data_IF_300421947064
#
_entry.id   IF_300421947064
#
_cell.length_a   1.000
_cell.length_b   1.000
_cell.length_c   1.000
_cell.angle_alpha   90.00
_cell.angle_beta   90.00
_cell.angle_gamma   90.00
#
_symmetry.space_group_name_H-M   'P 1'
#
loop_
_entity.id
_entity.type
_entity.pdbx_description
1 polymer ?
#
# COMPACT_ATOMS: atom_id res chain seq x y z
N UNK A 1 0.61 -2.91 28.83
CA UNK A 1 0.81 -2.79 27.42
C UNK A 1 2.64 -3.02 27.39
N UNK A 2 3.43 -2.47 27.79
CA UNK A 2 5.28 -3.05 27.58
C UNK A 2 4.86 -4.55 27.86
N UNK A 3 4.89 -5.00 28.73
CA UNK A 3 5.02 -6.16 28.94
C UNK A 3 4.20 -7.03 28.08
N UNK A 4 3.21 -6.52 27.55
CA UNK A 4 2.48 -7.14 26.19
C UNK A 4 3.40 -6.95 24.68
N UNK A 5 3.95 -6.17 24.47
CA UNK A 5 4.67 -5.88 23.29
C UNK A 5 6.21 -6.70 23.55
N UNK A 6 6.82 -7.10 24.90
CA UNK A 6 7.93 -7.62 25.28
C UNK A 6 7.30 -9.38 24.96
N UNK A 7 5.72 -9.51 25.08
CA UNK A 7 5.22 -10.89 24.94
C UNK A 7 5.29 -11.24 23.62
N UNK A 8 4.56 -10.59 22.47
CA UNK A 8 4.84 -10.16 21.02
C UNK A 8 5.98 -10.20 20.17
N UNK A 9 7.25 -9.40 21.60
CA UNK A 9 8.12 -9.75 20.31
C UNK A 9 8.83 -11.56 21.06
N UNK A 10 8.71 -12.02 21.78
CA UNK A 10 8.69 -13.67 21.59
C UNK A 10 7.67 -14.27 20.99
N UNK A 11 6.89 -14.26 20.80
CA UNK A 11 6.02 -14.83 19.75
C UNK A 11 5.95 -14.88 18.52
N UNK A 12 6.04 -13.52 18.46
CA UNK A 12 6.56 -13.21 16.47
C UNK A 12 7.94 -13.16 15.86
N UNK A 13 8.99 -12.71 16.79
CA UNK A 13 10.32 -13.93 16.79
C UNK A 13 10.33 -15.28 16.04
N UNK A 14 9.30 -15.84 15.91
CA UNK A 14 9.09 -16.93 16.02
C UNK A 14 8.73 -17.25 14.07
N UNK A 15 8.42 -16.15 13.49
CA UNK A 15 7.73 -15.83 12.52
C UNK A 15 8.88 -15.55 11.18
N UNK A 16 9.13 -16.78 10.38
CA UNK A 16 10.10 -16.22 9.39
C UNK A 16 9.64 -15.37 8.41
N UNK A 17 8.26 -15.95 7.60
CA UNK A 17 7.79 -15.65 6.35
C UNK A 17 5.86 -15.34 7.20
N UNK A 18 5.93 -13.97 6.00
CA UNK A 18 4.42 -13.63 5.96
C UNK A 18 4.34 -12.76 6.85
N UNK A 19 2.78 -12.46 7.40
CA UNK A 19 2.47 -11.55 8.33
C UNK A 19 0.88 -11.61 8.62
N UNK A 20 0.59 -12.99 8.46
CA UNK A 20 -0.94 -13.19 8.96
C UNK A 20 -1.22 -13.74 9.96
N UNK A 21 -0.39 -13.85 11.16
CA UNK A 21 -0.29 -14.41 12.60
C UNK A 21 -0.24 -12.29 13.21
N UNK A 22 0.41 -11.88 12.76
CA UNK A 22 0.36 -10.35 13.19
C UNK A 22 -0.36 -9.55 12.53
N UNK A 23 -1.23 -10.05 11.50
CA UNK A 23 -2.79 -9.37 11.22
C UNK A 23 -4.05 -9.90 11.89
N UNK A 24 -3.51 -10.85 12.42
CA UNK A 24 -4.60 -11.66 12.91
C UNK A 24 -4.84 -11.47 14.64
N UNK A 25 -3.62 -11.27 14.87
CA UNK A 25 -3.53 -10.71 16.38
C UNK A 25 -4.27 -9.03 16.54
N UNK A 26 -3.65 -8.81 15.47
CA UNK A 26 -3.94 -6.83 15.40
C UNK A 26 -5.13 -7.14 15.03
N UNK A 27 -5.92 -7.42 14.28
CA UNK A 27 -7.27 -8.14 14.57
C UNK A 27 -8.18 -8.13 15.39
N UNK A 28 -7.88 -8.82 16.21
CA UNK A 28 -8.31 -9.37 17.59
C UNK A 28 -8.14 -8.34 18.61
N UNK A 29 -6.57 -8.01 18.61
CA UNK A 29 -6.96 -6.77 19.86
C UNK A 29 -7.78 -5.65 19.39
N UNK A 30 -7.90 -5.22 17.89
CA UNK A 30 -8.67 -4.24 17.65
C UNK A 30 -10.33 -4.30 18.08
N UNK A 31 -10.13 -5.74 17.99
CA UNK A 31 -12.18 -5.80 18.20
C UNK A 31 -12.45 -5.85 19.65
N UNK A 32 -11.30 -5.72 20.36
CA UNK A 32 -11.30 -6.41 22.02
C UNK A 32 -11.45 -4.96 22.99
N UNK A 33 -10.36 -4.04 22.23
CA UNK A 33 -10.49 -3.07 22.64
C UNK A 33 -11.07 -1.97 22.18
N UNK A 34 -10.96 -0.21 22.79
CA UNK A 34 -11.32 0.86 22.42
C UNK A 34 -9.88 1.51 21.69
N UNK A 35 -10.67 2.32 20.60
CA UNK A 35 -9.51 3.37 19.80
C UNK A 35 -8.51 3.64 20.65
N UNK A 36 -8.84 5.02 21.25
CA UNK A 36 -8.01 5.02 22.09
C UNK A 36 -6.83 4.19 22.66
N UNK A 37 -7.19 3.14 23.52
CA UNK A 37 -6.20 2.04 23.65
C UNK A 37 -5.19 1.49 22.35
N UNK A 38 -6.06 1.16 21.52
CA UNK A 38 -5.53 0.64 20.11
C UNK A 38 -4.25 1.42 19.87
N UNK A 39 -4.87 3.06 19.57
CA UNK A 39 -3.95 3.77 18.81
C UNK A 39 -2.60 4.01 20.20
N UNK A 40 -2.78 4.06 21.39
CA UNK A 40 -1.66 3.67 22.36
C UNK A 40 -0.65 2.43 21.88
N UNK A 41 -1.57 1.68 21.80
CA UNK A 41 -0.48 0.57 21.57
C UNK A 41 0.10 0.13 20.27
N UNK A 42 -0.50 0.47 19.52
CA UNK A 42 -0.44 0.92 17.81
C UNK A 42 1.39 1.55 17.87
N UNK A 43 1.63 2.54 17.97
CA UNK A 43 2.39 3.72 18.55
C UNK A 43 3.39 2.93 19.37
N UNK A 44 3.03 2.60 20.39
CA UNK A 44 3.99 1.59 21.35
C UNK A 44 4.74 0.41 20.21
N UNK A 45 4.02 -0.57 19.52
CA UNK A 45 4.62 -1.47 18.89
C UNK A 45 5.52 -0.90 17.60
N UNK A 46 5.00 -0.04 17.13
CA UNK A 46 5.80 0.03 16.09
C UNK A 46 7.07 1.31 16.39
N UNK A 47 7.55 1.39 17.66
CA UNK A 47 8.49 1.39 18.26
C UNK A 47 9.85 0.07 18.46
N UNK A 48 8.79 -0.64 18.40
CA UNK A 48 9.92 -2.05 18.61
C UNK A 48 11.26 -2.50 17.66
N UNK A 49 12.35 -2.87 17.96
CA UNK A 49 12.85 -3.19 16.86
C UNK A 49 12.73 -4.52 16.29
N UNK A 50 11.78 -5.31 16.96
CA UNK A 50 11.35 -6.59 16.19
C UNK A 50 10.02 -5.35 15.13
N UNK A 51 10.78 -6.38 13.22
CA UNK A 51 9.87 -5.39 12.44
C UNK A 51 8.74 -6.40 12.57
N UNK A 52 8.44 -7.49 12.75
CA UNK A 52 7.20 -8.21 12.96
C UNK A 52 5.90 -7.29 13.92
N UNK A 53 6.81 -6.78 15.29
CA UNK A 53 6.30 -5.66 16.11
C UNK A 53 5.77 -4.62 15.58
N UNK A 54 6.68 -4.52 14.34
CA UNK A 54 6.38 -3.06 13.60
C UNK A 54 5.17 -3.40 12.70
N UNK A 55 4.99 -4.58 12.02
CA UNK A 55 4.12 -4.68 11.13
C UNK A 55 2.51 -4.95 11.77
N UNK A 56 2.61 -5.35 13.02
CA UNK A 56 1.65 -5.63 13.90
C UNK A 56 1.22 -4.22 14.27
N UNK A 57 1.71 -3.20 14.41
CA UNK A 57 1.41 -1.75 14.80
C UNK A 57 0.80 -1.53 13.30
N UNK A 58 1.76 -1.17 12.37
CA UNK A 58 0.79 -0.91 11.09
C UNK A 58 -0.51 -1.06 10.84
N UNK A 59 -0.73 -3.09 10.62
CA UNK A 59 -1.95 -3.48 11.08
C UNK A 59 -3.42 -2.53 11.83
N UNK A 60 -2.74 -2.13 12.61
CA UNK A 60 -3.55 -1.44 13.93
C UNK A 60 -3.84 0.11 13.39
N UNK A 61 -2.62 0.32 12.89
CA UNK A 61 -2.37 2.21 12.24
C UNK A 61 -3.94 1.91 11.06
N UNK A 62 -3.78 1.16 10.21
CA UNK A 62 -4.70 0.63 9.18
C UNK A 62 -6.00 0.74 9.90
N UNK A 63 -6.40 -0.23 10.68
CA UNK A 63 -7.91 -0.13 11.38
C UNK A 63 -8.37 1.08 12.09
N UNK A 64 -7.28 2.25 12.59
CA UNK A 64 -7.46 3.24 13.23
C UNK A 64 -7.48 4.53 12.11
N UNK A 65 -7.57 4.23 10.43
CA UNK A 65 -7.00 5.59 9.19
C UNK A 65 -7.74 5.96 8.99
N UNK A 66 -8.87 6.28 9.67
CA UNK A 66 -10.22 7.02 9.18
C UNK A 66 -9.75 8.57 10.18
N UNK A 67 -8.82 8.15 11.48
CA UNK A 67 -8.15 9.05 12.30
C UNK A 67 -6.89 10.05 11.06
N UNK A 68 -7.24 11.17 11.22
CA UNK A 68 -6.05 12.15 10.18
C UNK A 68 -4.71 12.16 10.49
N UNK A 69 -4.48 12.02 12.02
CA UNK A 69 -3.05 12.56 12.32
C UNK A 69 -2.46 10.92 12.06
N UNK A 70 -2.98 9.99 12.48
CA UNK A 70 -2.78 7.99 12.02
C UNK A 70 -2.60 8.16 10.53
N UNK A 71 -3.32 8.61 9.52
CA UNK A 71 -3.10 8.81 8.30
C UNK A 71 -2.19 9.36 8.05
N UNK A 72 -1.89 10.43 8.59
CA UNK A 72 -0.41 11.23 8.40
C UNK A 72 0.86 10.55 9.21
N UNK A 73 0.65 9.80 10.19
CA UNK A 73 1.56 9.14 10.78
C UNK A 73 2.41 8.47 9.76
N UNK A 74 1.25 7.47 9.69
CA UNK A 74 1.58 6.67 8.59
C UNK A 74 2.00 6.91 7.21
N UNK A 75 1.35 8.08 6.74
CA UNK A 75 2.66 8.93 5.45
C UNK A 75 3.43 9.19 5.87
N UNK A 76 3.90 9.80 6.85
CA UNK A 76 5.22 10.56 6.93
C UNK A 76 6.36 9.96 7.78
N UNK A 77 5.87 8.93 9.03
CA UNK A 77 6.77 8.07 9.53
C UNK A 77 6.65 6.48 8.92
N UNK A 78 5.94 5.75 8.88
CA UNK A 78 5.77 4.34 8.65
C UNK A 78 6.92 3.82 7.39
N UNK A 79 6.22 4.85 6.52
CA UNK A 79 6.54 4.91 5.06
C UNK A 79 7.83 5.26 5.00
N UNK A 80 8.38 5.68 6.03
CA UNK A 80 10.03 5.56 5.99
C UNK A 80 10.46 4.41 6.76
N UNK A 81 10.03 3.36 7.46
CA UNK A 81 10.70 2.09 7.83
C UNK A 81 11.80 1.69 6.95
N UNK A 82 12.89 1.05 7.33
CA UNK A 82 13.84 0.81 6.25
C UNK A 82 13.79 -0.88 6.44
N UNK A 83 12.82 -1.84 7.11
CA UNK A 83 12.20 -3.06 6.79
C UNK A 83 11.18 -3.02 5.40
N UNK A 84 11.36 -3.68 4.35
CA UNK A 84 10.47 -3.83 3.32
C UNK A 84 9.21 -4.65 3.21
N UNK A 85 9.01 -4.89 4.34
CA UNK A 85 8.04 -6.18 5.11
C UNK A 85 7.03 -4.93 5.55
N UNK A 86 7.61 -4.32 6.82
CA UNK A 86 6.46 -2.92 7.36
C UNK A 86 5.92 -2.14 6.27
N UNK A 87 7.05 -1.88 4.99
CA UNK A 87 6.53 -1.33 3.81
C UNK A 87 5.34 -1.80 3.20
N UNK A 88 4.97 -3.36 2.86
CA UNK A 88 4.29 -3.66 1.96
C UNK A 88 2.83 -4.19 3.31
N UNK A 89 3.28 -4.08 4.45
CA UNK A 89 1.82 -3.78 5.83
C UNK A 89 1.29 -2.00 5.55
N UNK A 90 2.24 -1.71 5.14
CA UNK A 90 1.71 -0.27 4.77
C UNK A 90 0.78 0.10 3.70
N UNK A 91 0.88 -0.64 2.59
CA UNK A 91 0.18 -1.07 1.72
C UNK A 91 -1.27 -0.95 1.64
N UNK A 92 -1.14 -2.34 2.78
CA UNK A 92 -2.41 -2.63 3.14
C UNK A 92 -3.24 -2.05 4.21
N UNK A 93 -2.91 -1.26 4.80
CA UNK A 93 -3.11 -0.08 5.82
C UNK A 93 -3.78 0.88 5.27
N UNK A 94 -3.55 1.28 3.98
CA UNK A 94 -3.83 2.19 2.93
C UNK A 94 -5.18 1.50 2.46
N UNK A 95 -4.79 0.03 1.68
CA UNK A 95 -5.86 -0.28 1.09
C UNK A 95 -7.24 -0.35 2.28
N UNK A 96 -7.27 -0.41 3.49
CA UNK A 96 -8.00 -0.46 4.47
C UNK A 96 -8.63 1.06 4.81
N UNK A 97 -7.99 1.92 5.01
CA UNK A 97 -8.47 3.34 4.62
C UNK A 97 -9.49 3.76 3.41
N UNK A 98 -8.73 3.44 2.33
CA UNK A 98 -9.56 2.86 1.39
C UNK A 98 -10.86 2.68 1.09
N UNK A 99 -11.02 1.26 1.78
CA UNK A 99 -12.45 0.15 2.23
C UNK A 99 -13.30 1.32 2.97
N UNK A 100 -12.49 1.29 4.00
CA UNK A 100 -13.47 1.96 4.75
C UNK A 100 -14.10 3.79 4.65
N UNK A 101 -13.30 4.62 4.16
CA UNK A 101 -13.55 5.60 3.92
C UNK A 101 -14.73 5.64 2.16
N UNK A 102 -14.68 4.70 1.43
CA UNK A 102 -14.58 4.39 0.39
C UNK A 102 -14.03 4.78 -0.89
N UNK A 103 -13.78 4.27 -1.78
CA UNK A 103 -12.52 4.57 -2.81
C UNK A 103 -12.93 5.79 -3.48
N UNK A 104 -14.19 6.03 -3.89
CA UNK A 104 -14.32 7.22 -4.58
C UNK A 104 -13.99 8.24 -3.79
N UNK A 105 -14.36 8.50 -2.26
CA UNK A 105 -13.89 9.96 -1.57
C UNK A 105 -12.56 9.51 -0.98
N UNK A 106 -11.74 8.57 -1.60
CA UNK A 106 -10.55 8.48 -1.47
C UNK A 106 -9.48 9.02 -2.27
N UNK A 107 -10.47 9.30 -3.49
CA UNK A 107 -9.59 9.82 -4.62
C UNK A 107 -8.29 11.11 -4.13
N UNK A 108 -8.95 12.26 -3.56
CA UNK A 108 -8.16 13.02 -3.35
C UNK A 108 -7.42 12.85 -2.22
N UNK A 109 -7.22 11.97 -1.10
CA UNK A 109 -5.61 11.51 -0.62
C UNK A 109 -4.80 10.26 -1.58
N UNK A 110 -5.36 9.55 -2.35
CA UNK A 110 -4.69 9.04 -3.41
C UNK A 110 -3.86 9.19 -3.91
N UNK A 111 -4.29 10.22 -4.61
CA UNK A 111 -3.71 11.63 -5.86
C UNK A 111 -2.64 12.62 -4.70
N UNK A 112 -3.36 12.71 -3.42
CA UNK A 112 -1.83 13.22 -2.65
C UNK A 112 -0.87 12.21 -2.41
N UNK A 113 -1.07 11.31 -1.73
CA UNK A 113 0.35 10.42 -1.86
C UNK A 113 0.73 9.84 -2.88
N UNK A 114 0.26 9.18 -4.01
CA UNK A 114 0.87 9.20 -5.65
C UNK A 114 1.56 10.29 -5.82
N UNK A 115 1.47 11.30 -5.21
CA UNK A 115 2.04 13.02 -5.27
C UNK A 115 3.26 13.05 -4.44
N UNK A 116 3.35 12.46 -3.48
CA UNK A 116 4.39 12.45 -2.55
C UNK A 116 6.02 12.05 -2.55
N UNK A 117 7.15 12.79 -2.38
CA UNK A 117 8.01 13.23 -2.57
C UNK A 117 8.98 11.35 -1.68
N UNK A 118 8.72 10.66 -1.09
CA UNK A 118 8.97 9.41 -0.59
C UNK A 118 8.52 8.59 -1.36
N UNK A 119 9.29 7.88 -2.28
CA UNK A 119 8.79 6.58 -2.95
C UNK A 119 7.73 5.47 -2.53
N UNK A 120 8.17 5.26 -1.05
CA UNK A 120 7.34 4.28 -0.25
C UNK A 120 6.22 4.31 0.00
N UNK A 121 5.55 6.27 -0.16
CA UNK A 121 4.41 6.56 0.49
C UNK A 121 3.48 6.29 -1.07
N UNK A 122 4.29 6.79 -2.54
CA UNK A 122 3.95 6.45 -3.57
C UNK A 122 3.72 4.90 -4.18
N UNK A 123 4.43 4.08 -3.40
CA UNK A 123 4.29 2.51 -3.76
C UNK A 123 3.27 2.09 -2.56
N UNK A 124 3.22 2.23 -1.58
CA UNK A 124 2.26 1.49 -0.69
C UNK A 124 0.73 1.90 -1.70
N UNK A 125 0.31 3.34 -2.36
CA UNK A 125 -1.07 3.44 -2.89
C UNK A 125 -0.90 2.24 -3.95
N UNK A 126 0.17 2.08 -4.87
CA UNK A 126 0.49 1.43 -6.13
C UNK A 126 -0.23 -0.39 -5.79
N UNK A 127 0.89 -0.22 -4.72
CA UNK A 127 0.20 -2.04 -4.31
C UNK A 127 -0.49 -1.81 -3.05
N UNK A 128 -1.19 -1.36 -2.66
CA UNK A 128 -2.12 -1.62 -1.73
C UNK A 128 -3.77 -1.32 -2.47
N UNK A 129 -3.73 -0.84 -3.67
CA UNK A 129 -5.05 -0.93 -4.00
C UNK A 129 -4.74 -2.23 -5.74
N UNK A 130 -3.59 -2.46 -5.53
CA UNK A 130 -3.42 -4.06 -6.29
C UNK A 130 -4.70 -4.93 -5.94
N UNK A 131 -5.18 -5.38 -6.68
CA UNK A 131 -5.49 -5.33 -8.17
C UNK A 131 -6.83 -4.18 -8.21
N UNK A 132 -6.33 -2.69 -9.01
CA UNK A 132 -7.47 -1.57 -8.68
C UNK A 132 -8.58 -1.81 -8.89
N UNK A 133 -8.49 -2.37 -10.32
CA UNK A 133 -9.91 -2.90 -11.18
C UNK A 133 -11.08 -4.02 -10.19
N UNK A 134 -10.40 -4.75 -9.11
CA UNK A 134 -11.01 -5.48 -8.68
C UNK A 134 -11.44 -4.59 -7.16
N UNK A 135 -11.13 -3.08 -6.95
CA UNK A 135 -11.82 -2.21 -5.98
C UNK A 135 -13.55 -1.40 -6.52
N UNK A 136 -14.37 -1.57 -5.60
CA UNK A 136 -15.63 -0.98 -5.96
C UNK A 136 -15.21 -0.15 -7.01
N UNK A 137 -15.02 1.34 -7.03
CA UNK A 137 -15.43 2.28 -7.61
C UNK A 137 -14.36 1.90 -8.91
N UNK A 138 -13.21 1.68 -8.79
CA UNK A 138 -12.14 1.52 -9.83
C UNK A 138 -12.55 0.41 -10.92
N UNK A 139 -13.74 -0.83 -10.41
CA UNK A 139 -14.30 -1.64 -11.49
C UNK A 139 -15.26 -0.93 -12.59
N UNK A 140 -15.38 0.31 -12.13
CA UNK A 140 -16.95 0.91 -12.98
C UNK A 140 -16.18 2.14 -13.63
N UNK A 141 -15.01 2.30 -13.16
CA UNK A 141 -14.58 3.28 -13.44
C UNK A 141 -12.54 2.77 -13.91
N UNK A 142 -12.23 2.31 -14.48
CA UNK A 142 -10.68 1.58 -14.70
C UNK A 142 -9.83 2.24 -15.57
N UNK A 143 -10.06 3.23 -16.07
CA UNK A 143 -9.72 4.60 -16.54
C UNK A 143 -8.98 5.65 -15.79
N UNK A 144 -9.65 5.55 -14.52
CA UNK A 144 -9.30 6.62 -13.46
C UNK A 144 -8.19 5.90 -12.87
N UNK A 145 -7.81 4.70 -12.51
CA UNK A 145 -7.18 3.71 -12.35
C UNK A 145 -5.68 3.84 -12.94
N UNK A 146 -6.18 3.46 -14.52
CA UNK A 146 -4.95 3.29 -15.49
C UNK A 146 -3.65 4.94 -15.16
N UNK A 147 -4.86 5.91 -15.55
CA UNK A 147 -4.58 7.37 -15.37
C UNK A 147 -3.40 7.38 -14.31
N UNK A 148 -3.82 7.09 -13.13
CA UNK A 148 -2.88 7.63 -11.71
C UNK A 148 -1.95 6.30 -12.07
N UNK A 149 -2.08 5.51 -12.04
CA UNK A 149 -0.93 4.41 -12.22
C UNK A 149 0.33 4.72 -13.06
N UNK A 150 -0.47 5.35 -14.64
CA UNK A 150 0.55 5.65 -15.53
C UNK A 150 1.57 6.67 -15.71
N UNK A 151 0.86 7.98 -14.84
CA UNK A 151 0.99 8.96 -14.33
C UNK A 151 2.66 8.89 -13.33
N UNK A 152 2.89 7.80 -13.39
CA UNK A 152 4.55 7.23 -12.77
C UNK A 152 4.98 6.23 -13.37
N UNK A 153 4.97 6.53 -14.45
CA UNK A 153 5.64 5.32 -15.27
C UNK A 153 6.97 5.70 -15.71
N UNK A 154 7.34 7.04 -15.45
CA UNK A 154 8.95 7.66 -15.54
C UNK A 154 9.38 7.70 -13.97
N UNK A 155 8.88 7.47 -12.97
CA UNK A 155 9.49 8.00 -11.65
C UNK A 155 10.62 7.42 -11.38
N UNK A 156 11.17 8.25 -10.60
CA UNK A 156 12.99 8.34 -9.59
C UNK A 156 13.07 6.89 -9.47
N UNK A 157 12.00 6.67 -8.97
CA UNK A 157 12.02 5.05 -8.29
C UNK A 157 12.09 3.83 -9.13
N UNK A 158 12.99 3.00 -8.90
CA UNK A 158 12.69 1.66 -9.42
C UNK A 158 11.77 0.82 -8.81
N UNK A 159 11.77 1.22 -8.03
CA UNK A 159 10.52 0.40 -7.19
C UNK A 159 8.99 0.33 -7.30
N UNK A 160 8.91 2.14 -7.59
CA UNK A 160 7.77 2.56 -7.80
C UNK A 160 7.52 2.37 -9.00
N UNK A 161 8.68 2.38 -10.56
CA UNK A 161 8.57 1.57 -11.41
C UNK A 161 7.88 0.64 -12.04
N UNK A 162 8.52 -0.29 -11.06
CA UNK A 162 7.87 -2.17 -10.69
C UNK A 162 6.83 -2.45 -10.36
N UNK A 163 6.25 -1.50 -9.52
CA UNK A 163 5.04 -1.56 -9.19
C UNK A 163 4.05 -0.94 -10.10
N UNK A 164 4.51 0.03 -10.68
CA UNK A 164 3.43 0.49 -11.99
C UNK A 164 3.29 -0.47 -13.19
N UNK A 165 4.82 -1.01 -13.21
CA UNK A 165 4.25 -1.91 -14.65
C UNK A 165 3.69 -2.98 -14.31
N UNK A 166 3.74 -3.78 -12.98
CA UNK A 166 2.79 -4.85 -12.64
C UNK A 166 1.30 -4.83 -12.20
N UNK A 167 1.51 -3.60 -11.89
CA UNK A 167 -0.21 -3.34 -11.67
C UNK A 167 -1.10 -3.11 -12.97
N UNK A 168 -0.52 -2.07 -14.19
CA UNK A 168 -1.01 -2.14 -15.67
C UNK A 168 -0.73 -3.46 -16.17
N UNK A 169 0.29 -4.42 -15.80
CA UNK A 169 -0.25 -5.77 -16.74
C UNK A 169 -1.26 -6.48 -15.53
N UNK A 170 -1.25 -6.16 -14.55
CA UNK A 170 -2.38 -7.15 -13.91
C UNK A 170 -4.34 -6.57 -14.71
N UNK A 171 -3.94 -4.98 -14.44
CA UNK A 171 -5.29 -4.58 -15.15
C UNK A 171 -5.38 -5.31 -16.54
N UNK A 172 -4.78 -5.27 -17.43
CA UNK A 172 -4.86 -6.01 -18.98
C UNK A 172 -4.85 -7.30 -18.81
N UNK A 173 -5.28 -7.66 -17.87
CA UNK A 173 -5.95 -9.01 -18.22
C UNK A 173 -7.31 -8.98 -18.48
N UNK A 174 -7.99 -8.03 -17.48
CA UNK A 174 -9.83 -7.47 -18.36
C UNK A 174 -9.63 -6.84 -18.80
N UNK A 175 -9.32 -5.68 -18.86
CA UNK A 175 -9.06 -4.30 -19.86
C UNK A 175 -7.89 -4.36 -21.01
N UNK A 176 -7.43 -5.28 -21.41
CA UNK A 176 -6.29 -5.03 -22.43
C UNK A 176 -6.31 -3.96 -23.77
N UNK A 177 -8.02 -3.29 -23.94
CA UNK A 177 -7.72 -2.30 -25.04
C UNK A 177 -7.31 -1.20 -23.83
N UNK A 178 -7.98 -1.09 -23.04
CA UNK A 178 -7.77 0.35 -22.58
C UNK A 178 -6.00 0.63 -21.96
N UNK A 179 -5.58 -0.52 -21.42
CA UNK A 179 -4.31 -0.61 -21.63
C UNK A 179 -3.32 -0.44 -22.27
N UNK A 180 -4.00 -1.35 -23.93
CA UNK A 180 -3.04 -0.80 -25.23
C UNK A 180 -3.42 0.60 -25.53
N UNK A 181 -4.40 1.11 -25.86
CA UNK A 181 -4.16 2.92 -25.82
C UNK A 181 -3.23 3.48 -24.61
N UNK A 182 -3.70 3.44 -23.59
CA UNK A 182 -2.49 4.25 -22.66
C UNK A 182 -1.03 3.66 -23.18
N UNK A 183 -0.72 2.60 -23.43
CA UNK A 183 0.73 2.04 -23.52
C UNK A 183 0.62 3.20 -25.21
N UNK A 184 0.15 2.86 -26.27
CA UNK A 184 0.59 3.28 -27.61
C UNK A 184 1.15 5.10 -27.47
N UNK A 185 0.84 5.74 -26.41
CA UNK A 185 0.92 7.35 -26.06
C UNK A 185 2.71 7.41 -26.02
N UNK A 186 2.93 6.21 -25.21
CA UNK A 186 4.47 6.24 -24.48
C UNK A 186 5.46 6.47 -25.20
N UNK A 187 6.17 7.46 -24.54
CA UNK A 187 7.83 7.41 -25.64
C UNK A 187 8.59 6.65 -25.03
N UNK A 188 8.60 5.77 -26.11
CA UNK A 188 9.67 3.97 -25.78
C UNK A 188 11.21 4.59 -25.49
N UNK A 189 11.39 5.63 -26.29
CA UNK A 189 13.04 6.53 -26.37
C UNK A 189 13.82 6.40 -24.95
N UNK A 190 12.64 6.47 -23.78
CA UNK A 190 13.05 7.01 -22.88
C UNK A 190 12.94 5.61 -22.12
N UNK A 191 14.23 5.13 -21.48
CA UNK A 191 14.61 4.48 -20.76
C UNK A 191 13.62 3.50 -19.66
N UNK A 192 13.45 4.90 -18.32
CA UNK A 192 12.60 4.30 -17.53
C UNK A 192 11.07 3.74 -18.21
N UNK A 193 10.40 4.26 -19.12
CA UNK A 193 9.22 4.34 -19.57
C UNK A 193 9.16 3.24 -20.13
N UNK A 194 10.46 2.81 -21.18
CA UNK A 194 10.46 0.94 -21.67
C UNK A 194 10.20 0.36 -20.89
N UNK A 195 10.91 0.51 -19.53
CA UNK A 195 11.25 -0.71 -18.60
C UNK A 195 9.41 -1.07 -17.92
N UNK A 196 8.97 -0.03 -17.91
CA UNK A 196 7.44 -0.02 -17.43
C UNK A 196 6.92 -0.80 -18.13
N UNK A 197 7.00 -0.28 -19.78
CA UNK A 197 6.47 -0.65 -20.80
C UNK A 197 5.85 -2.03 -20.85
N UNK A 198 7.25 -2.98 -20.86
CA UNK A 198 7.85 -4.28 -21.03
C UNK A 198 7.28 -5.37 -19.61
N UNK A 199 6.67 -4.52 -18.46
CA UNK A 199 6.45 -5.05 -17.61
C UNK A 199 4.54 -4.58 -17.90
N UNK A 200 4.04 -4.29 -18.25
CA UNK A 200 2.70 -3.70 -18.39
C UNK A 200 2.26 -4.41 -20.09
N UNK A 201 3.01 -4.37 -20.92
CA UNK A 201 2.64 -4.90 -22.49
C UNK A 201 2.39 -6.87 -22.31
N UNK A 202 3.12 -7.60 -21.03
CA UNK A 202 3.49 -8.64 -21.30
C UNK A 202 2.31 -9.70 -21.59
N UNK A 203 0.85 -9.10 -21.43
CA UNK A 203 -0.45 -10.10 -21.74
C UNK A 203 -1.08 -9.51 -22.79
N UNK A 204 -0.69 -8.04 -23.47
CA UNK A 204 -1.03 -7.34 -24.71
C UNK A 204 -0.12 -8.01 -25.70
N UNK A 205 -1.67 -8.56 -26.70
CA UNK A 205 -1.10 -9.03 -28.22
C UNK A 205 -1.19 -8.03 -29.12
#
# INVERSE_FOLDING_TARGET
MKEYIVSLEKEFSLIEYGFKEEEKRALADYKSNDDEFIKKLALLAFQSDAYQVRMYGVFLFGYLSEEEDILTFMRDKVSKDANWRVQEVLAKAFDEFCKKTGYEKSLPIIDTWLSNSNPNTRRAVIEGLRIWTNRAYFEDHPQEAIKRIAGLKDDTSEYVRKSVGNALRDISKKFPELIRVELNEWDLEKKEISQVYKLASKFIR
#
